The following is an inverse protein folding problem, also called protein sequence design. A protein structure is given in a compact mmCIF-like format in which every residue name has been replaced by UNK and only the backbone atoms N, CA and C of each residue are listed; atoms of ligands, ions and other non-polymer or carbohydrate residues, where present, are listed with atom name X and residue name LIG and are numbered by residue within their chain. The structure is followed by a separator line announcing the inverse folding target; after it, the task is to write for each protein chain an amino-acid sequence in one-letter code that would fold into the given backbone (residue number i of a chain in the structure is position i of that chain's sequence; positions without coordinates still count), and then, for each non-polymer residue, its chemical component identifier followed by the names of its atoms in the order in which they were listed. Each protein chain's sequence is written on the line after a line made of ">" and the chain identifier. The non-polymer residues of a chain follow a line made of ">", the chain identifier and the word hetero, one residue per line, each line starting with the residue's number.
data_IF_842500704456
#
_entry.id   IF_842500704456
#
_cell.length_a   1.000
_cell.length_b   1.000
_cell.length_c   1.000
_cell.angle_alpha   90.00
_cell.angle_beta   90.00
_cell.angle_gamma   90.00
#
_symmetry.space_group_name_H-M   'P 1'
#
loop_
_entity.id
_entity.type
_entity.pdbx_description
1 polymer ?
#
# COMPACT_ATOMS: atom_id res chain seq x y z
N UNK A 1 -5.98 31.64 -14.26
CA UNK A 1 -7.25 31.31 -14.48
C UNK A 1 -7.42 29.80 -14.90
N UNK A 2 -6.15 29.26 -15.23
CA UNK A 2 -5.28 28.07 -15.54
C UNK A 2 -5.29 27.27 -14.36
N UNK A 3 -4.64 27.52 -13.98
CA UNK A 3 -4.38 26.65 -12.12
C UNK A 3 -5.79 26.79 -11.70
N UNK A 4 -6.81 27.68 -11.88
CA UNK A 4 -8.73 26.96 -11.15
C UNK A 4 -9.29 25.65 -12.05
N UNK A 5 -9.11 25.90 -13.57
CA UNK A 5 -9.08 24.92 -14.17
C UNK A 5 -8.35 23.50 -13.65
N UNK A 6 -7.21 23.53 -14.04
CA UNK A 6 -6.88 22.83 -13.85
C UNK A 6 -6.94 21.64 -12.31
N UNK A 7 -7.51 22.40 -11.15
CA UNK A 7 -7.53 21.77 -10.18
C UNK A 7 -9.02 21.26 -10.13
N UNK A 8 -9.95 22.04 -11.00
CA UNK A 8 -11.55 21.83 -10.89
C UNK A 8 -11.24 20.11 -11.91
N UNK A 9 -10.87 20.22 -12.98
CA UNK A 9 -10.27 18.98 -13.67
C UNK A 9 -9.88 17.66 -13.00
N UNK A 10 -8.41 18.22 -12.30
CA UNK A 10 -7.94 17.18 -11.39
C UNK A 10 -9.21 16.46 -10.23
N UNK A 11 -10.13 17.49 -9.62
CA UNK A 11 -11.31 17.04 -8.84
C UNK A 11 -11.92 15.89 -9.55
N UNK A 12 -12.41 16.71 -10.02
CA UNK A 12 -13.69 15.62 -11.14
C UNK A 12 -12.88 13.97 -11.54
N UNK A 13 -11.76 14.26 -11.85
CA UNK A 13 -11.10 13.22 -12.19
C UNK A 13 -11.05 12.09 -10.61
N UNK A 14 -10.30 12.76 -9.82
CA UNK A 14 -10.29 12.02 -8.72
C UNK A 14 -11.87 11.27 -8.10
N UNK A 15 -12.70 12.45 -8.30
CA UNK A 15 -14.13 11.21 -8.05
C UNK A 15 -14.75 10.84 -8.73
N UNK A 16 -14.29 11.31 -9.80
CA UNK A 16 -15.15 10.06 -10.90
C UNK A 16 -14.10 8.63 -10.70
N UNK A 17 -12.76 8.70 -10.62
CA UNK A 17 -11.80 7.47 -10.30
C UNK A 17 -12.35 6.72 -9.48
N UNK A 18 -12.55 7.22 -7.88
CA UNK A 18 -12.92 6.32 -6.78
C UNK A 18 -14.38 6.43 -6.35
N UNK A 19 -15.32 6.75 -7.68
CA UNK A 19 -16.48 6.28 -7.37
C UNK A 19 -16.76 5.02 -8.65
N UNK A 20 -15.69 4.90 -9.52
CA UNK A 20 -15.86 3.69 -10.43
C UNK A 20 -15.81 2.73 -10.02
N UNK A 21 -14.47 2.85 -8.91
CA UNK A 21 -13.45 1.50 -8.12
C UNK A 21 -14.48 1.45 -7.03
N UNK A 22 -15.29 1.92 -6.25
CA UNK A 22 -16.07 1.76 -5.76
C UNK A 22 -16.62 1.12 -5.99
N UNK A 23 -17.51 1.46 -7.45
CA UNK A 23 -18.80 0.68 -8.09
C UNK A 23 -17.61 -0.99 -8.49
N UNK A 24 -16.94 -0.84 -9.18
CA UNK A 24 -15.99 -2.06 -9.09
C UNK A 24 -16.38 -3.00 -8.32
N UNK A 25 -15.58 -2.38 -6.89
CA UNK A 25 -15.19 -3.33 -6.13
C UNK A 25 -16.48 -3.77 -5.61
N UNK A 26 -17.31 -3.14 -5.04
CA UNK A 26 -19.00 -3.72 -4.88
C UNK A 26 -19.37 -4.79 -5.74
N UNK A 27 -19.12 -4.86 -7.08
CA UNK A 27 -19.61 -5.75 -8.48
C UNK A 27 -18.62 -7.00 -7.99
N UNK A 28 -17.79 -6.70 -7.64
CA UNK A 28 -16.64 -7.85 -7.21
C UNK A 28 -16.91 -8.38 -6.57
N UNK A 29 -17.33 -8.22 -5.16
CA UNK A 29 -17.90 -8.28 -3.93
C UNK A 29 -19.13 -8.99 -4.03
N UNK A 30 -20.11 -8.86 -4.56
CA UNK A 30 -21.46 -9.11 -5.08
C UNK A 30 -21.24 -10.50 -5.73
N UNK A 31 -20.79 -10.79 -7.18
CA UNK A 31 -20.19 -11.77 -7.86
C UNK A 31 -19.64 -13.04 -7.35
N UNK A 32 -18.86 -12.64 -5.66
CA UNK A 32 -18.68 -13.62 -4.69
C UNK A 32 -19.62 -14.13 -3.91
N UNK A 33 -20.22 -12.63 -3.32
CA UNK A 33 -21.61 -13.09 -2.01
C UNK A 33 -22.52 -13.40 -2.32
N UNK A 34 -23.23 -13.36 -3.56
CA UNK A 34 -24.53 -13.54 -3.65
C UNK A 34 -24.72 -15.22 -4.05
N UNK A 35 -23.73 -16.00 -4.98
CA UNK A 35 -23.68 -17.06 -5.11
C UNK A 35 -22.94 -18.03 -4.18
N UNK A 36 -21.94 -17.76 -3.47
CA UNK A 36 -21.18 -17.77 -2.29
C UNK A 36 -22.10 -17.95 -0.92
N UNK A 37 -23.73 -17.39 -1.12
CA UNK A 37 -24.62 -17.38 0.04
C UNK A 37 -24.26 -16.15 1.02
N UNK A 38 -23.02 -15.41 1.54
CA UNK A 38 -22.73 -14.77 2.20
C UNK A 38 -23.02 -13.31 2.01
N UNK A 39 -23.90 -12.97 1.39
CA UNK A 39 -24.48 -11.64 1.21
C UNK A 39 -24.96 -11.35 2.72
N UNK A 40 -25.98 -12.38 3.10
CA UNK A 40 -26.64 -11.77 4.36
C UNK A 40 -26.53 -11.66 5.50
N UNK A 41 -25.01 -12.11 5.31
CA UNK A 41 -24.53 -12.09 6.84
C UNK A 41 -23.01 -11.28 6.51
N UNK A 42 -22.40 -10.93 5.58
CA UNK A 42 -21.31 -9.43 5.59
C UNK A 42 -21.52 -8.58 4.28
N UNK A 43 -22.73 -8.51 3.94
CA UNK A 43 -23.22 -7.46 3.06
C UNK A 43 -23.18 -6.57 3.18
N UNK A 44 -24.33 -5.86 4.44
CA UNK A 44 -23.99 -4.71 4.98
C UNK A 44 -22.71 -4.18 5.40
N UNK A 45 -22.18 -5.12 5.86
CA UNK A 45 -20.69 -4.94 6.49
C UNK A 45 -19.81 -3.94 5.59
N UNK A 46 -20.05 -5.09 4.52
CA UNK A 46 -18.74 -4.73 3.27
C UNK A 46 -19.35 -3.57 2.66
N UNK A 47 -20.40 -3.27 2.64
CA UNK A 47 -20.59 -1.38 2.16
C UNK A 47 -20.19 -0.94 3.20
N UNK A 48 -20.56 -0.57 4.05
CA UNK A 48 -20.40 0.43 5.27
C UNK A 48 -18.65 0.53 5.31
N UNK A 49 -17.83 -0.50 5.17
CA UNK A 49 -16.72 -0.46 5.32
C UNK A 49 -16.33 0.27 3.84
N UNK A 50 -16.58 -0.64 2.76
CA UNK A 50 -15.89 -0.02 1.80
C UNK A 50 -16.55 0.71 1.32
N UNK A 51 -17.54 1.76 1.15
CA UNK A 51 -17.64 3.17 1.52
C UNK A 51 -17.00 3.92 1.84
N UNK A 52 -16.90 4.03 3.43
CA UNK A 52 -15.98 5.11 4.63
C UNK A 52 -14.50 4.96 4.56
N UNK A 53 -14.05 3.61 3.44
CA UNK A 53 -12.49 3.39 2.85
C UNK A 53 -12.89 4.29 1.70
N UNK A 54 -13.39 4.05 0.57
CA UNK A 54 -13.50 5.40 -0.30
C UNK A 54 -13.38 6.32 0.06
N UNK A 55 -14.57 6.78 0.91
CA UNK A 55 -14.86 8.30 1.06
C UNK A 55 -13.22 9.05 2.13
N UNK A 56 -12.60 8.42 2.96
CA UNK A 56 -11.33 8.88 3.09
C UNK A 56 -10.07 8.72 1.98
N UNK A 57 -10.18 7.46 1.15
CA UNK A 57 -9.51 7.43 0.01
C UNK A 57 -9.55 9.21 -0.82
N UNK A 58 -10.93 9.23 -0.82
CA UNK A 58 -11.31 10.84 -1.81
C UNK A 58 -10.71 11.75 -1.14
N UNK A 59 -11.45 11.60 0.39
CA UNK A 59 -10.84 13.11 1.09
C UNK A 59 -8.85 12.92 1.18
N UNK A 60 -8.43 12.03 1.07
CA UNK A 60 -6.80 11.52 0.71
C UNK A 60 -6.07 12.30 -0.43
N UNK A 61 -6.62 11.87 -1.52
CA UNK A 61 -6.36 12.50 -2.73
C UNK A 61 -6.50 13.86 -3.09
N UNK A 62 -7.65 14.27 -2.61
CA UNK A 62 -8.34 15.81 -2.57
C UNK A 62 -7.37 17.02 -1.25
N UNK A 63 -6.76 16.37 -0.09
CA UNK A 63 -5.71 16.36 0.00
C UNK A 63 -4.52 16.95 -0.22
N UNK A 64 -3.98 15.94 -1.23
CA UNK A 64 -2.40 15.81 -1.51
C UNK A 64 -2.76 16.22 -3.36
N UNK A 65 -4.15 16.99 -3.60
CA UNK A 65 -3.71 17.54 -5.34
C UNK A 65 -2.84 18.39 -5.60
N UNK A 66 -1.99 19.03 -4.53
CA UNK A 66 -0.65 19.72 -5.03
C UNK A 66 0.81 18.64 -5.65
N UNK A 67 0.59 17.38 -5.09
CA UNK A 67 1.46 16.55 -4.90
C UNK A 67 1.19 15.41 -6.48
N UNK A 68 -0.09 15.65 -7.20
CA UNK A 68 0.39 15.02 -8.54
C UNK A 68 1.33 16.07 -9.92
N UNK A 69 1.94 15.78 -9.10
CA UNK A 69 3.39 16.82 -10.00
C UNK A 69 4.16 15.09 -10.46
N UNK A 70 4.32 15.17 -12.19
CA UNK A 70 5.32 14.33 -12.56
C UNK A 70 6.99 14.80 -11.82
N UNK A 71 7.58 13.77 -11.51
CA UNK A 71 8.45 14.08 -11.14
C UNK A 71 9.76 14.01 -11.97
N UNK A 72 9.87 13.95 -13.48
CA UNK A 72 10.78 13.91 -14.47
C UNK A 72 10.75 15.60 -14.65
N UNK A 73 9.53 16.18 -14.85
CA UNK A 73 9.72 17.19 -15.57
C UNK A 73 8.90 18.52 -14.99
N UNK A 74 8.53 17.83 -13.85
CA UNK A 74 7.58 19.13 -12.64
C UNK A 74 6.21 19.45 -13.13
N UNK A 75 5.44 18.71 -14.12
CA UNK A 75 4.31 18.86 -14.87
C UNK A 75 3.29 18.54 -14.10
N UNK A 76 2.30 19.51 -13.26
CA UNK A 76 1.15 19.24 -12.80
C UNK A 76 -0.45 18.87 -13.61
N UNK A 77 -0.65 17.60 -13.17
CA UNK A 77 -1.67 16.40 -13.74
C UNK A 77 -2.60 17.67 -13.71
N UNK A 78 -3.78 17.73 -14.85
CA UNK A 78 -5.08 18.17 -14.96
C UNK A 78 -5.99 16.61 -14.64
N UNK A 79 -5.13 15.33 -14.71
CA UNK A 79 -5.85 14.60 -14.27
C UNK A 79 -5.26 12.96 -13.85
N UNK A 80 -5.78 12.30 -13.42
CA UNK A 80 -5.35 11.20 -12.45
C UNK A 80 -4.68 10.09 -13.82
N UNK A 81 -3.29 9.96 -14.09
CA UNK A 81 -2.64 9.18 -15.01
C UNK A 81 -3.03 7.79 -14.88
N UNK A 82 -2.49 6.87 -15.84
CA UNK A 82 -2.59 5.60 -15.91
C UNK A 82 -2.04 4.77 -14.57
N UNK A 83 -0.45 5.58 -14.26
CA UNK A 83 0.01 4.53 -13.23
C UNK A 83 -0.45 4.63 -12.06
N UNK A 84 -1.19 6.12 -11.54
CA UNK A 84 -1.91 5.79 -10.61
C UNK A 84 -3.08 5.44 -10.48
N UNK A 85 -3.97 5.22 -11.53
CA UNK A 85 -5.12 4.48 -11.77
C UNK A 85 -4.89 3.16 -11.32
N UNK A 86 -3.72 2.20 -11.82
CA UNK A 86 -3.32 1.19 -11.62
C UNK A 86 -3.27 0.95 -9.63
N UNK A 87 -2.46 1.78 -9.42
CA UNK A 87 -2.40 1.91 -7.84
C UNK A 87 -3.61 2.13 -7.05
N UNK A 88 -4.61 2.68 -7.45
CA UNK A 88 -5.85 3.08 -7.30
C UNK A 88 -6.40 1.81 -6.96
N UNK A 89 -6.44 1.05 -8.17
CA UNK A 89 -7.46 0.14 -8.08
C UNK A 89 -6.70 -1.02 -7.10
N UNK A 90 -5.67 -1.30 -7.11
CA UNK A 90 -4.95 -2.07 -6.15
C UNK A 90 -5.64 -2.08 -4.38
N UNK A 91 -5.44 -0.40 -3.81
CA UNK A 91 -5.78 0.34 -2.99
C UNK A 91 -7.24 -0.32 -2.49
N UNK A 92 -8.31 -0.11 -3.88
CA UNK A 92 -9.39 0.18 -3.68
C UNK A 92 -9.78 -1.18 -3.12
N UNK A 93 -8.97 -2.27 -3.67
CA UNK A 93 -9.47 -4.03 -3.41
C UNK A 93 -9.08 -4.05 -2.51
N UNK A 94 -8.64 -3.65 -1.32
CA UNK A 94 -8.32 -4.22 0.15
C UNK A 94 -9.41 -4.46 1.01
N UNK A 95 -10.68 -3.53 1.02
CA UNK A 95 -11.85 -3.61 1.76
C UNK A 95 -12.39 -4.98 1.12
N UNK A 96 -12.58 -5.81 0.09
CA UNK A 96 -12.83 -6.37 -0.88
C UNK A 96 -12.08 -8.08 -0.47
N UNK A 97 -11.10 -7.81 -0.70
CA UNK A 97 -9.79 -8.47 -0.41
C UNK A 97 -10.35 -9.00 1.28
N UNK A 98 -10.35 -8.36 1.96
CA UNK A 98 -10.92 -8.73 3.93
C UNK A 98 -11.82 -9.04 4.03
N UNK A 99 -12.93 -8.36 3.72
CA UNK A 99 -14.31 -9.20 3.56
C UNK A 99 -14.50 -10.65 2.85
N UNK A 100 -13.97 -11.20 1.74
CA UNK A 100 -13.55 -11.92 0.73
C UNK A 100 -12.87 -13.24 1.82
N UNK A 101 -11.63 -12.84 2.69
CA UNK A 101 -10.89 -13.87 3.23
C UNK A 101 -11.76 -14.25 4.65
N UNK A 102 -12.05 -13.12 5.39
CA UNK A 102 -13.41 -13.41 6.63
C UNK A 102 -14.34 -14.58 5.86
N UNK A 103 -15.03 -14.02 5.02
CA UNK A 103 -15.85 -15.12 4.62
C UNK A 103 -15.35 -16.74 3.93
N UNK A 104 -14.09 -16.99 3.70
CA UNK A 104 -13.59 -17.99 3.34
C UNK A 104 -13.83 -19.24 4.17
N UNK A 105 -13.35 -18.58 5.16
CA UNK A 105 -13.69 -19.46 6.69
C UNK A 105 -15.12 -20.51 6.59
N UNK A 106 -15.98 -19.74 6.23
CA UNK A 106 -17.42 -20.59 6.15
C UNK A 106 -17.95 -21.11 5.06
N UNK A 107 -17.62 -20.51 3.96
CA UNK A 107 -17.88 -20.64 2.74
C UNK A 107 -16.83 -20.95 1.44
N UNK A 108 -17.19 -21.79 0.64
CA UNK A 108 -16.23 -22.39 0.00
C UNK A 108 -15.96 -21.54 -1.47
N UNK A 109 -15.12 -20.26 -1.08
CA UNK A 109 -14.42 -19.71 -1.57
C UNK A 109 -12.89 -19.35 -1.99
N UNK A 110 -11.98 -20.31 -1.38
CA UNK A 110 -11.03 -20.34 -1.20
C UNK A 110 -10.33 -20.12 -2.64
N UNK A 111 -10.67 -20.80 -3.51
CA UNK A 111 -10.17 -20.74 -4.55
C UNK A 111 -9.79 -19.88 -5.71
N UNK A 112 -11.41 -18.69 -5.31
CA UNK A 112 -11.40 -17.57 -5.98
C UNK A 112 -10.13 -16.48 -5.26
N UNK A 113 -10.39 -16.68 -3.95
CA UNK A 113 -9.48 -15.52 -2.92
C UNK A 113 -8.41 -16.04 -3.36
N UNK A 114 -7.89 -17.03 -3.83
CA UNK A 114 -6.41 -17.38 -4.03
C UNK A 114 -6.23 -16.88 -5.44
N UNK A 115 -7.04 -16.67 -6.06
CA UNK A 115 -6.79 -15.89 -8.04
C UNK A 115 -6.53 -14.60 -7.32
N UNK A 116 -7.49 -14.31 -6.42
CA UNK A 116 -7.69 -12.72 -6.60
C UNK A 116 -6.68 -12.10 -5.84
N UNK A 117 -5.73 -12.79 -4.63
CA UNK A 117 -4.35 -12.79 -4.21
C UNK A 117 -3.28 -12.31 -5.23
N UNK A 118 -3.37 -13.35 -6.00
CA UNK A 118 -2.24 -13.17 -6.90
C UNK A 118 -2.36 -12.91 -7.82
N UNK A 119 -3.56 -12.27 -8.74
CA UNK A 119 -3.82 -11.40 -9.29
C UNK A 119 -3.48 -9.90 -8.93
N UNK A 120 -3.33 -9.45 -7.36
CA UNK A 120 -3.06 -8.35 -6.95
C UNK A 120 -1.50 -8.47 -6.52
N UNK A 121 -0.89 -9.23 -6.24
CA UNK A 121 0.51 -9.75 -6.57
C UNK A 121 0.98 -9.08 -8.12
N UNK A 122 0.71 -9.68 -9.20
CA UNK A 122 0.72 -9.35 -10.62
C UNK A 122 0.51 -8.40 -11.00
N UNK A 123 -0.66 -7.69 -10.54
CA UNK A 123 -0.84 -6.35 -10.98
C UNK A 123 0.12 -5.03 -10.60
N UNK A 124 0.70 -5.46 -9.17
CA UNK A 124 1.81 -4.95 -8.60
C UNK A 124 3.49 -4.92 -9.41
N UNK A 125 3.78 -6.02 -10.01
CA UNK A 125 4.54 -5.86 -10.64
C UNK A 125 4.61 -5.03 -11.47
N UNK A 126 3.11 -5.20 -11.96
CA UNK A 126 2.72 -4.61 -13.82
C UNK A 126 2.75 -3.26 -13.66
N UNK A 127 2.41 -2.12 -12.56
CA UNK A 127 2.57 -1.42 -12.31
C UNK A 127 3.42 -0.82 -12.39
N UNK A 128 4.55 -0.91 -11.63
CA UNK A 128 5.90 -0.62 -11.34
C UNK A 128 6.26 -0.76 -12.51
N UNK A 129 6.51 -1.66 -13.66
CA UNK A 129 6.86 -1.40 -15.00
C UNK A 129 6.36 -0.56 -16.27
N UNK A 130 4.99 -0.24 -16.00
CA UNK A 130 4.13 0.86 -16.68
C UNK A 130 4.54 2.17 -16.08
N UNK A 131 4.30 2.26 -15.32
CA UNK A 131 5.11 3.70 -14.40
C UNK A 131 6.58 4.17 -14.64
N UNK A 132 7.49 2.99 -14.89
CA UNK A 132 9.17 3.61 -15.26
C UNK A 132 9.13 3.44 -17.02
N UNK A 133 8.62 2.59 -17.64
CA UNK A 133 8.45 3.10 -18.95
C UNK A 133 7.75 4.15 -19.51
N UNK A 134 6.35 4.58 -18.76
CA UNK A 134 5.97 5.57 -19.45
C UNK A 134 6.14 7.10 -19.08
N UNK A 135 7.37 7.03 -18.47
CA UNK A 135 7.75 8.39 -17.48
C UNK A 135 6.14 9.00 -16.49
N UNK A 136 5.82 8.02 -16.52
CA UNK A 136 4.16 8.46 -15.17
C UNK A 136 4.75 8.58 -14.13
N UNK A 137 6.17 9.01 -13.43
CA UNK A 137 5.80 8.43 -11.89
C UNK A 137 6.09 10.28 -11.52
N UNK A 138 4.56 9.77 -10.48
CA UNK A 138 4.31 10.96 -9.70
C UNK A 138 4.86 11.09 -8.12
N UNK A 139 4.49 12.23 -7.31
CA UNK A 139 4.93 12.01 -6.12
C UNK A 139 3.81 11.64 -5.37
N UNK A 140 2.41 12.09 -5.95
CA UNK A 140 1.55 11.34 -4.99
C UNK A 140 0.87 9.66 -5.35
N UNK A 141 1.65 9.14 -6.55
CA UNK A 141 1.70 8.05 -7.07
C UNK A 141 2.94 7.02 -6.06
N UNK A 142 4.02 7.52 -6.23
CA UNK A 142 5.09 7.04 -5.36
C UNK A 142 4.33 6.97 -3.77
N UNK A 143 3.80 7.88 -3.32
CA UNK A 143 2.92 7.67 -1.58
C UNK A 143 1.97 6.50 -1.23
N UNK A 144 1.49 6.65 -2.77
CA UNK A 144 0.50 5.64 -2.98
C UNK A 144 0.81 4.39 -2.69
N UNK A 145 1.44 4.07 -3.33
CA UNK A 145 2.33 2.65 -3.95
C UNK A 145 2.98 2.55 -2.54
N UNK A 146 3.81 3.19 -1.49
CA UNK A 146 4.24 2.64 -0.29
C UNK A 146 3.07 2.14 0.57
N UNK A 147 2.24 3.01 0.51
CA UNK A 147 1.29 3.12 1.60
C UNK A 147 -0.06 1.61 0.81
N UNK A 148 0.16 1.98 -0.06
CA UNK A 148 -0.71 0.74 -0.54
C UNK A 148 0.27 -0.80 -0.25
N UNK A 149 1.48 -0.78 -0.73
CA UNK A 149 2.23 -2.18 -0.15
C UNK A 149 2.30 -2.50 1.50
N UNK A 150 2.02 -1.68 2.25
CA UNK A 150 1.94 -1.58 3.76
C UNK A 150 0.40 -2.18 4.26
N UNK A 151 -0.20 -1.82 3.50
CA UNK A 151 -1.97 -2.23 3.75
C UNK A 151 -1.81 -3.40 3.63
N UNK A 152 -1.58 -3.72 2.16
CA UNK A 152 -1.56 -5.25 1.81
C UNK A 152 -0.68 -6.02 2.28
N UNK A 153 -0.02 -5.83 2.95
CA UNK A 153 1.27 -6.67 3.45
C UNK A 153 0.23 -6.94 5.17
N UNK A 154 -0.02 -6.14 6.05
CA UNK A 154 -0.86 -6.02 6.83
C UNK A 154 -2.16 -6.77 6.31
N UNK A 155 -2.93 -6.46 5.54
CA UNK A 155 -4.04 -7.33 5.47
C UNK A 155 -3.82 -8.99 5.23
N UNK A 156 -2.68 -9.20 4.24
CA UNK A 156 -2.40 -10.52 4.20
C UNK A 156 -1.40 -11.25 5.21
N UNK A 157 -0.91 -10.11 6.04
CA UNK A 157 -0.59 -10.72 7.39
C UNK A 157 -1.45 -11.69 8.14
N UNK A 158 -2.79 -10.48 8.39
CA UNK A 158 -3.86 -11.45 9.06
C UNK A 158 -4.71 -12.37 8.51
N UNK A 159 -4.42 -12.51 7.02
CA UNK A 159 -5.36 -13.86 6.13
C UNK A 159 -4.80 -14.90 6.47
N UNK A 160 -3.27 -14.64 6.21
CA UNK A 160 -2.12 -15.94 6.52
C UNK A 160 -2.59 -16.63 8.10
N UNK A 161 -2.46 -15.83 8.90
CA UNK A 161 -2.43 -15.74 10.02
C UNK A 161 -3.90 -16.90 10.61
N UNK A 162 -4.73 -16.05 9.80
CA UNK A 162 -6.30 -16.39 10.02
C UNK A 162 -6.62 -17.99 9.47
N UNK A 163 -5.99 -18.31 8.96
CA UNK A 163 -5.68 -19.76 7.68
C UNK A 163 -4.68 -20.58 8.62
N UNK A 164 -4.30 -20.54 9.67
CA UNK A 164 -2.71 -20.97 10.22
C UNK A 164 -1.39 -21.41 9.17
N UNK A 165 -1.16 -20.30 8.15
CA UNK A 165 -0.17 -20.41 7.53
C UNK A 165 1.04 -20.01 7.29
N UNK A 166 0.82 -19.07 8.57
CA UNK A 166 2.32 -18.83 9.15
C UNK A 166 1.88 -18.97 10.98
N UNK A 167 2.83 -19.05 11.43
CA UNK A 167 2.55 -19.25 12.80
C UNK A 167 2.74 -17.53 13.33
N UNK A 168 2.16 -17.71 14.69
CA UNK A 168 1.77 -16.24 15.63
C UNK A 168 3.08 -15.35 15.47
N UNK A 169 4.43 -16.18 16.19
CA UNK A 169 5.38 -15.63 16.25
C UNK A 169 5.65 -14.98 15.04
N UNK A 170 5.73 -14.82 13.64
CA UNK A 170 6.20 -14.54 12.61
C UNK A 170 5.20 -13.55 12.02
N UNK A 171 4.05 -13.64 12.17
CA UNK A 171 2.97 -12.44 12.46
C UNK A 171 3.09 -11.50 13.26
N UNK A 172 3.24 -11.55 14.27
CA UNK A 172 3.95 -10.67 15.47
C UNK A 172 5.30 -9.71 14.83
N UNK A 173 6.41 -10.42 14.25
CA UNK A 173 7.57 -9.63 13.75
C UNK A 173 6.81 -9.00 12.84
N UNK A 174 6.23 -8.96 11.56
CA UNK A 174 5.34 -8.12 10.36
C UNK A 174 4.68 -7.19 11.17
N UNK A 175 3.86 -7.76 12.00
CA UNK A 175 3.11 -6.31 12.09
C UNK A 175 3.69 -5.52 12.79
N UNK A 176 4.90 -5.94 13.73
CA UNK A 176 5.65 -4.47 14.61
C UNK A 176 6.24 -3.85 13.72
N UNK A 177 7.06 -4.69 12.52
CA UNK A 177 7.70 -4.00 11.98
C UNK A 177 7.15 -3.18 10.35
N UNK A 178 6.26 -3.47 10.36
CA UNK A 178 5.23 -2.54 9.35
C UNK A 178 4.53 -1.50 10.28
N UNK A 179 4.55 -1.51 11.96
CA UNK A 179 3.96 -0.58 12.57
C UNK A 179 4.69 0.58 13.06
N UNK A 180 5.85 0.03 13.36
CA UNK A 180 7.43 0.43 13.82
C UNK A 180 7.87 2.07 11.81
N UNK A 181 7.40 1.64 11.15
CA UNK A 181 7.64 2.15 9.99
C UNK A 181 6.28 2.87 10.03
N UNK A 182 5.53 3.19 9.89
CA UNK A 182 4.46 3.83 9.96
C UNK A 182 4.13 4.90 11.04
N UNK A 183 4.63 4.62 12.41
CA UNK A 183 4.58 5.33 13.25
C UNK A 183 6.00 6.08 13.64
N UNK A 184 6.79 5.81 12.73
CA UNK A 184 8.42 6.69 12.48
C UNK A 184 7.68 7.71 11.60
N UNK A 185 7.36 7.31 10.54
CA UNK A 185 7.16 8.26 9.55
C UNK A 185 5.74 9.12 10.27
N UNK A 186 5.17 9.25 10.86
CA UNK A 186 4.32 9.90 11.00
C UNK A 186 4.59 10.97 12.03
N UNK A 187 5.20 10.44 12.65
CA UNK A 187 6.21 11.59 14.12
C UNK A 187 6.63 12.38 13.01
N UNK A 188 7.95 11.60 11.92
CA UNK A 188 8.57 12.76 10.92
C UNK A 188 8.05 13.74 10.43
N UNK A 189 6.49 13.20 10.35
CA UNK A 189 5.85 14.44 9.59
C UNK A 189 5.16 15.03 10.26
N UNK A 190 4.33 14.87 11.47
CA UNK A 190 4.58 15.65 12.66
C UNK A 190 5.72 16.82 12.87
N UNK A 191 6.76 16.73 13.22
CA UNK A 191 7.95 17.39 13.86
C UNK A 191 8.69 18.15 12.79
N UNK A 192 8.79 17.54 11.37
CA UNK A 192 9.00 18.45 10.19
C UNK A 192 8.54 17.97 8.95
N UNK A 193 7.86 19.54 8.96
CA UNK A 193 7.04 19.59 7.90
C UNK A 193 7.24 19.41 6.32
N UNK A 194 8.42 19.00 5.90
CA UNK A 194 9.23 19.11 4.87
C UNK A 194 9.99 18.09 4.47
N UNK A 195 9.75 16.56 5.19
CA UNK A 195 11.00 15.54 4.92
C UNK A 195 9.95 14.49 4.23
N UNK A 196 10.70 13.68 3.11
CA UNK A 196 10.73 12.54 2.00
C UNK A 196 11.02 11.17 2.95
N UNK A 197 10.20 10.70 3.12
CA UNK A 197 10.79 9.61 3.99
C UNK A 197 11.84 8.51 3.15
N UNK A 198 13.16 8.93 2.90
CA UNK A 198 13.53 7.89 1.86
C UNK A 198 13.70 6.81 2.58
N UNK A 199 13.22 5.90 1.27
CA UNK A 199 12.87 4.42 1.51
C UNK A 199 14.59 3.81 2.05
N UNK A 200 15.08 2.90 2.74
CA UNK A 200 16.41 2.72 3.03
C UNK A 200 16.54 1.28 2.22
N UNK A 201 17.81 0.83 2.04
CA UNK A 201 17.77 -0.27 1.08
C UNK A 201 17.34 -1.54 2.08
N UNK A 202 18.17 -1.81 3.15
CA UNK A 202 16.85 -2.79 4.40
C UNK A 202 15.45 -2.33 4.53
N UNK A 203 15.16 -1.18 4.22
CA UNK A 203 13.17 -1.29 4.55
C UNK A 203 12.88 -1.80 3.23
N UNK A 204 13.11 -1.76 1.96
CA UNK A 204 12.99 -2.20 0.51
C UNK A 204 12.95 -3.76 0.32
N UNK A 205 14.16 -4.39 1.25
CA UNK A 205 14.87 -5.79 1.54
C UNK A 205 13.46 -6.40 2.69
N UNK A 206 13.50 -5.52 3.28
CA UNK A 206 12.16 -6.23 4.56
C UNK A 206 11.04 -6.17 3.48
N UNK A 207 10.43 -5.58 2.43
CA UNK A 207 9.17 -5.61 2.17
C UNK A 207 8.98 -6.82 0.97
N UNK A 208 10.27 -6.86 0.12
CA UNK A 208 10.31 -7.69 -0.79
C UNK A 208 10.52 -9.32 0.02
N UNK A 209 11.10 -9.43 1.28
CA UNK A 209 11.15 -10.68 1.86
C UNK A 209 10.01 -11.17 2.24
N UNK A 210 9.25 -9.99 2.84
CA UNK A 210 7.93 -10.68 3.04
C UNK A 210 7.32 -11.11 1.86
N UNK A 211 7.06 -10.43 1.12
CA UNK A 211 6.74 -10.86 -0.22
C UNK A 211 6.96 -11.93 -0.91
N UNK A 212 8.11 -12.28 -1.00
CA UNK A 212 8.51 -13.59 -1.00
C UNK A 212 7.83 -14.69 -0.47
N UNK A 213 8.02 -14.57 1.10
CA UNK A 213 7.36 -15.26 2.19
C UNK A 213 6.03 -15.76 1.82
N UNK A 214 4.95 -15.09 1.57
CA UNK A 214 3.79 -15.16 1.41
C UNK A 214 3.85 -15.91 -0.03
N UNK A 215 4.76 -15.71 -1.37
CA UNK A 215 4.30 -16.29 -2.63
C UNK A 215 4.91 -17.61 -2.14
N UNK A 216 5.33 -17.83 -1.37
CA UNK A 216 5.70 -19.22 -1.10
C UNK A 216 5.24 -19.84 -0.14
N UNK A 217 3.94 -19.41 0.57
CA UNK A 217 2.56 -19.79 1.28
C UNK A 217 1.67 -20.30 0.21
N UNK A 218 1.29 -19.12 -0.48
CA UNK A 218 -0.15 -19.43 -2.00
C UNK A 218 0.73 -20.26 -2.51
N UNK A 219 2.01 -20.73 -2.95
CA UNK A 219 2.78 -21.60 -4.07
C UNK A 219 2.49 -23.26 -3.13
N UNK A 220 2.38 -23.25 -1.78
CA UNK A 220 1.99 -23.64 -1.27
C UNK A 220 1.12 -24.00 -1.10
N UNK A 221 -0.13 -23.42 -0.58
CA UNK A 221 -1.53 -24.04 -1.66
C UNK A 221 -1.74 -24.82 -2.54
N UNK A 222 -1.37 -24.25 -3.91
CA UNK A 222 -1.42 -24.48 -4.91
C UNK A 222 -1.27 -26.06 -5.31
N UNK A 223 0.31 -26.49 -4.77
CA UNK A 223 0.61 -27.55 -5.16
C UNK A 223 0.70 -28.67 -3.89
N UNK A 224 -0.66 -28.16 -3.50
CA UNK A 224 -0.90 -29.68 -1.98
C UNK A 224 -0.18 -29.17 -1.17
N UNK A 225 0.92 -28.41 -0.74
CA UNK A 225 1.74 -28.78 0.30
C UNK A 225 2.87 -28.17 -0.34
N UNK A 226 3.69 -27.64 0.82
CA UNK A 226 5.14 -27.52 0.72
C UNK A 226 5.99 -28.15 2.21
N UNK A 227 7.05 -28.52 2.21
CA UNK A 227 7.99 -29.39 3.32
C UNK A 227 8.13 -28.23 4.56
N UNK A 228 7.63 -28.71 5.46
CA UNK A 228 7.58 -27.61 6.56
C UNK A 228 8.69 -27.00 7.07
N UNK A 229 9.91 -27.61 6.71
CA UNK A 229 11.28 -27.25 7.03
C UNK A 229 11.79 -26.63 6.38
N UNK A 230 11.18 -26.69 4.86
CA UNK A 230 11.11 -25.17 3.67
C UNK A 230 10.63 -24.21 4.43
N UNK A 231 9.21 -24.23 4.73
CA UNK A 231 8.56 -22.98 5.00
C UNK A 231 9.31 -22.14 6.35
N UNK A 232 9.62 -23.36 7.50
CA UNK A 232 10.34 -22.74 8.80
C UNK A 232 11.52 -21.86 8.61
N UNK A 233 12.84 -22.36 7.42
CA UNK A 233 13.97 -21.89 6.82
C UNK A 233 13.58 -20.61 6.49
N UNK A 234 12.15 -20.63 5.43
CA UNK A 234 11.62 -18.96 4.62
C UNK A 234 11.40 -18.14 5.71
N UNK A 235 10.77 -18.64 6.59
CA UNK A 235 10.29 -17.75 7.90
C UNK A 235 11.19 -17.17 8.52
N UNK A 236 12.02 -17.79 9.55
CA UNK A 236 13.75 -17.51 9.86
C UNK A 236 14.31 -16.29 9.39
N UNK A 237 14.70 -16.55 8.06
CA UNK A 237 15.87 -15.88 7.33
C UNK A 237 14.52 -14.47 7.42
N UNK A 238 13.48 -14.67 6.87
CA UNK A 238 13.38 -13.39 6.64
C UNK A 238 12.64 -12.64 8.10
N UNK A 239 12.34 -13.43 9.17
CA UNK A 239 12.57 -12.40 10.46
C UNK A 239 13.66 -12.18 11.01
N UNK A 240 15.15 -12.78 10.21
CA UNK A 240 16.59 -12.35 10.57
C UNK A 240 16.07 -10.66 9.58
N UNK A 241 15.84 -10.61 8.50
CA UNK A 241 15.75 -9.70 7.63
C UNK A 241 14.90 -8.14 8.39
N UNK A 242 14.12 -8.87 8.71
CA UNK A 242 12.94 -7.88 9.52
C UNK A 242 13.46 -7.16 10.83
N UNK A 243 14.28 -8.25 11.72
CA UNK A 243 14.70 -7.64 12.80
C UNK A 243 15.93 -6.68 12.20
N UNK A 244 16.74 -6.97 11.51
CA UNK A 244 17.76 -6.19 11.02
C UNK A 244 17.33 -4.61 10.11
N UNK A 245 16.29 -5.01 9.49
CA UNK A 245 15.53 -3.63 9.27
C UNK A 245 14.68 -3.17 10.10
N UNK A 246 14.40 -3.42 11.49
CA UNK A 246 13.59 -2.87 12.89
C UNK A 246 14.87 -1.16 13.34
N UNK A 247 15.91 -2.54 13.58
CA UNK A 247 17.40 -1.84 13.97
C UNK A 247 17.75 -0.69 13.01
N UNK A 248 17.95 -0.72 11.33
CA UNK A 248 17.72 0.01 10.68
C UNK A 248 17.27 1.15 10.64
N UNK A 249 15.99 0.93 10.58
CA UNK A 249 15.03 1.95 10.93
C UNK A 249 14.78 3.02 12.20
N UNK A 250 15.05 2.53 13.18
CA UNK A 250 15.42 3.47 14.20
C UNK A 250 16.72 4.08 14.44
N UNK A 251 17.76 3.85 14.06
CA UNK A 251 19.26 4.24 13.91
C UNK A 251 18.94 5.71 13.06
N UNK A 252 18.30 4.99 11.53
CA UNK A 252 17.66 6.42 10.73
C UNK A 252 17.13 7.61 10.77
N UNK A 253 16.36 7.17 12.43
CA UNK A 253 15.07 7.83 12.77
C UNK A 253 16.00 8.64 13.47
N UNK A 254 17.03 7.99 14.74
CA UNK A 254 17.73 9.11 15.53
C UNK A 254 18.58 9.84 14.69
N UNK A 255 19.28 9.50 13.54
CA UNK A 255 19.98 10.43 12.95
C UNK A 255 19.31 11.44 12.39
N UNK A 256 18.18 11.23 11.52
CA UNK A 256 17.66 12.24 11.51
C UNK A 256 17.29 13.31 12.19
N UNK A 257 16.54 12.98 13.21
CA UNK A 257 16.48 13.77 14.55
C UNK A 257 17.55 14.33 15.29
N UNK A 258 18.60 14.18 15.39
CA UNK A 258 20.05 14.74 15.25
C UNK A 258 20.79 15.40 14.47
N UNK A 259 20.21 15.34 12.92
CA UNK A 259 21.33 16.29 11.94
C UNK A 259 20.64 17.75 11.86
N UNK A 260 21.85 18.98 12.34
CA UNK A 260 21.34 20.35 12.46
C UNK A 260 20.94 21.16 10.82
N UNK A 261 20.74 20.02 9.81
CA UNK A 261 21.89 20.51 9.02
C UNK A 261 20.48 20.95 7.25
N UNK A 262 19.47 21.38 8.01
CA UNK A 262 18.17 22.12 7.50
C UNK A 262 18.12 23.43 7.80
N UNK A 263 18.32 24.19 8.79
CA UNK A 263 18.07 25.95 9.28
C UNK A 263 19.54 26.68 8.26
N UNK A 264 20.28 25.70 7.33
CA UNK A 264 21.85 26.36 7.22
C UNK A 264 20.89 27.17 6.00
N UNK A 265 20.35 25.93 4.69
CA UNK A 265 19.99 26.15 3.48
C UNK A 265 19.13 27.23 3.17
N UNK A 266 18.38 27.62 4.11
CA UNK A 266 17.48 28.53 4.01
C UNK A 266 17.99 29.92 4.20
N UNK A 267 19.04 30.16 5.08
CA UNK A 267 19.60 31.28 5.36
C UNK A 267 20.77 31.25 4.33
N UNK A 268 20.86 30.52 3.93
CA UNK A 268 22.00 31.10 2.41
C UNK A 268 21.31 31.95 1.27
N UNK A 269 19.96 31.07 1.10
CA UNK A 269 19.24 31.56 0.07
C UNK A 269 18.69 33.01 0.34
N UNK A 270 18.63 33.34 0.87
CA UNK A 270 18.16 34.66 1.41
C UNK A 270 19.51 35.91 1.36
N UNK A 271 20.39 35.26 1.39
CA UNK A 271 21.61 36.45 1.05
C UNK A 271 21.93 36.62 -0.17
N UNK A 272 21.48 35.69 -1.31
CA UNK A 272 22.34 35.79 -2.90
C UNK A 272 20.94 36.57 -3.62
N UNK A 273 19.77 36.78 -3.37
CA UNK A 273 19.29 37.45 -4.04
C UNK A 273 18.40 39.44 -3.46
N UNK A 274 19.93 39.71 -2.34
CA UNK A 274 20.30 40.88 -1.88
C UNK A 274 21.47 41.41 -2.36
N UNK A 275 22.04 40.87 -3.20
CA UNK A 275 23.57 41.46 -4.00
C UNK A 275 23.31 41.57 -5.47
#
# INVERSE_FOLDING_TARGET
>A
MEEKDRKTRLRRSIICTTATYFAMQSALFLVFAVPGGFFSEYGIRFFAVSFGFHIFLLAMLNRFMEDFVKENDGEKLKTINLANRVTLVRVSTLPTLMFLVVAAKNYSIRLPLLVLVVLIFATDFLDGYISRKGNQVTRVGRMMDSASDYTLLFVLTLVFRYYSLIPTWFQLIVLVRLSIQVFLVAILIRIRKKIEPKTTFMGKLAVASIMVAYSVEVLGLIVGGLPQTLKSVIEYLVAAILAASIIDKIVDFFAVLGSPRLERRTLDGSDKERS
#
